data_IF_932462866686
#
_entry.id   IF_932462866686
#
_cell.length_a   1.000
_cell.length_b   1.000
_cell.length_c   1.000
_cell.angle_alpha   90.00
_cell.angle_beta   90.00
_cell.angle_gamma   90.00
#
_symmetry.space_group_name_H-M   'P 1'
#
loop_
_entity.id
_entity.type
_entity.pdbx_description
1 polymer ?
#
# COMPACT_ATOMS: atom_id res chain seq x y z
N UNK A 1 0.45 -4.00 -13.27
CA UNK A 1 2.08 -3.32 -12.09
C UNK A 1 1.38 -4.12 -11.02
N UNK A 2 2.14 -4.54 -9.71
CA UNK A 2 2.22 -4.37 -8.57
C UNK A 2 1.88 -3.07 -7.60
N UNK A 3 0.96 -2.97 -7.12
CA UNK A 3 0.38 -2.19 -5.69
C UNK A 3 1.44 -2.18 -4.70
N UNK A 4 2.28 -2.80 -4.31
CA UNK A 4 3.29 -2.72 -3.58
C UNK A 4 4.43 -2.78 -4.61
N UNK A 5 5.85 -2.38 -4.25
CA UNK A 5 7.19 -2.96 -4.58
C UNK A 5 8.10 -2.92 -3.45
N UNK A 6 8.89 -4.01 -3.56
CA UNK A 6 9.72 -4.64 -1.99
C UNK A 6 11.24 -4.98 -2.68
N UNK A 7 11.85 -4.42 -1.57
CA UNK A 7 12.97 -5.05 -1.49
C UNK A 7 13.56 -5.00 -0.17
N UNK A 8 14.92 -5.76 0.00
CA UNK A 8 15.60 -5.73 1.26
C UNK A 8 16.98 -5.57 1.01
N UNK A 9 17.40 -4.48 1.51
CA UNK A 9 19.07 -3.98 1.76
C UNK A 9 19.43 -3.69 2.93
N UNK A 10 20.66 -4.37 3.23
CA UNK A 10 21.12 -4.41 4.77
C UNK A 10 20.34 -4.41 5.79
N UNK A 11 19.30 -5.33 5.63
CA UNK A 11 18.19 -5.83 6.96
C UNK A 11 17.58 -5.10 7.31
N UNK A 12 17.09 -3.99 6.06
CA UNK A 12 16.07 -2.81 6.27
C UNK A 12 15.00 -3.64 5.13
N UNK A 13 13.85 -3.90 5.27
CA UNK A 13 12.65 -4.01 4.05
C UNK A 13 12.03 -2.93 3.33
N UNK A 14 12.64 -2.46 2.70
CA UNK A 14 11.83 -1.22 1.85
C UNK A 14 10.55 -2.06 0.79
N UNK A 15 9.37 -0.76 1.28
CA UNK A 15 8.03 -1.10 0.83
C UNK A 15 7.58 0.23 0.20
N UNK A 16 7.63 0.06 -0.81
CA UNK A 16 7.03 1.58 -1.34
C UNK A 16 5.61 1.12 -2.12
N UNK A 17 4.65 1.67 -1.65
CA UNK A 17 3.17 2.12 -1.91
C UNK A 17 3.15 2.64 -3.26
N UNK A 18 2.31 1.61 -4.30
CA UNK A 18 3.00 1.99 -5.95
C UNK A 18 1.45 2.20 -6.55
N UNK A 19 0.77 3.02 -6.24
CA UNK A 19 -0.64 3.31 -6.78
C UNK A 19 -0.35 4.71 -7.22
N UNK A 20 0.83 5.60 -7.91
CA UNK A 20 1.23 6.64 -8.05
C UNK A 20 -0.44 7.69 -8.70
N UNK A 21 -0.85 6.83 -9.25
CA UNK A 21 -2.15 7.83 -10.45
C UNK A 21 -3.03 7.99 -9.19
N UNK A 22 -3.24 7.37 -8.15
CA UNK A 22 -4.52 7.43 -7.06
C UNK A 22 -3.76 8.26 -5.55
N UNK A 23 -2.68 9.01 -5.88
CA UNK A 23 -1.87 9.00 -4.51
C UNK A 23 -2.17 7.92 -3.81
N UNK A 24 -1.35 7.15 -4.27
CA UNK A 24 -1.33 5.29 -3.51
C UNK A 24 -2.38 5.29 -2.31
N UNK A 25 -3.59 5.54 -2.14
CA UNK A 25 -4.68 5.31 -1.79
C UNK A 25 -4.88 3.70 -2.03
N UNK A 26 -5.42 3.15 -0.30
CA UNK A 26 -5.60 2.05 0.21
C UNK A 26 -7.00 1.25 -1.12
N UNK A 27 -6.51 0.29 -2.10
CA UNK A 27 -7.63 -0.28 -2.04
C UNK A 27 -7.26 -2.35 -1.30
N UNK A 28 -8.16 -3.31 -1.62
CA UNK A 28 -8.11 -4.44 -1.04
C UNK A 28 -7.08 -5.05 -1.40
N UNK A 29 -6.87 -5.18 -2.49
CA UNK A 29 -5.40 -5.89 -3.17
C UNK A 29 -4.39 -5.44 -2.55
N UNK A 30 -4.07 -4.05 -2.90
CA UNK A 30 -2.88 -3.17 -1.73
C UNK A 30 -2.18 -3.75 -0.72
N UNK A 31 -3.92 -3.87 0.18
CA UNK A 31 -3.77 -4.00 1.62
C UNK A 31 -3.58 -5.74 1.90
N UNK A 32 -3.77 -5.92 1.28
CA UNK A 32 -3.30 -8.07 1.30
C UNK A 32 -1.86 -8.20 1.18
N UNK A 33 -1.27 -7.54 0.07
CA UNK A 33 -0.12 -7.62 -0.46
C UNK A 33 0.79 -6.92 0.64
N UNK A 34 0.35 -5.36 1.31
CA UNK A 34 1.19 -5.33 2.46
C UNK A 34 1.15 -6.21 3.26
N UNK A 35 0.12 -6.89 4.01
CA UNK A 35 0.04 -7.64 4.89
C UNK A 35 1.27 -8.87 4.71
N UNK A 36 0.99 -9.76 3.43
CA UNK A 36 2.04 -10.23 3.25
C UNK A 36 2.97 -9.82 3.21
N UNK A 37 3.93 -8.69 3.19
CA UNK A 37 4.90 -8.33 2.89
C UNK A 37 5.45 -8.27 4.38
N UNK A 38 4.52 -7.69 5.32
CA UNK A 38 4.73 -7.41 6.71
C UNK A 38 5.17 -8.46 7.07
N UNK A 39 4.44 -9.65 7.31
CA UNK A 39 4.19 -11.09 7.25
C UNK A 39 6.44 -11.93 6.78
N UNK A 40 6.29 -11.34 5.65
CA UNK A 40 7.45 -12.32 5.38
C UNK A 40 8.81 -11.59 6.13
N UNK A 41 8.51 -9.88 6.49
CA UNK A 41 9.31 -9.36 7.03
C UNK A 41 9.54 -9.93 8.99
N UNK A 42 8.37 -10.60 8.66
CA UNK A 42 8.29 -10.90 10.11
C UNK A 42 9.32 -12.38 10.40
N UNK A 43 9.48 -13.25 9.62
CA UNK A 43 10.25 -14.45 9.57
C UNK A 43 11.40 -13.74 9.40
N UNK A 44 11.68 -12.84 8.85
CA UNK A 44 13.26 -12.60 8.38
C UNK A 44 13.97 -12.42 9.23
N UNK A 45 15.08 -12.02 8.85
CA UNK A 45 16.72 -11.21 9.28
C UNK A 45 16.57 -9.62 9.72
N UNK A 46 15.04 -9.25 9.15
CA UNK A 46 14.97 -8.09 9.07
C UNK A 46 14.66 -6.89 10.45
N UNK A 47 15.64 -5.68 10.53
CA UNK A 47 15.69 -5.16 11.54
C UNK A 47 14.45 -3.97 11.76
N UNK A 48 14.35 -3.35 10.05
CA UNK A 48 13.45 -2.33 10.50
C UNK A 48 12.91 -2.48 8.73
N UNK A 49 11.68 -1.86 8.91
CA UNK A 49 11.29 -1.64 7.70
C UNK A 49 10.43 -0.18 7.54
N UNK A 50 11.08 0.38 6.15
CA UNK A 50 10.94 1.27 5.84
C UNK A 50 9.63 1.34 4.64
N UNK A 51 8.63 2.20 4.85
CA UNK A 51 7.60 2.33 4.13
C UNK A 51 7.38 3.75 3.33
N UNK A 52 7.14 3.29 2.24
CA UNK A 52 7.11 5.17 1.77
C UNK A 52 6.09 4.95 0.56
N UNK A 53 5.76 6.09 0.10
CA UNK A 53 5.03 6.14 -1.48
C UNK A 53 5.67 6.48 -2.73
N UNK A 54 5.59 5.52 -4.11
CA UNK A 54 5.84 6.46 -4.95
C UNK A 54 5.26 7.38 -5.68
N UNK A 55 5.76 8.29 -6.25
CA UNK A 55 5.39 9.40 -6.83
C UNK A 55 5.13 10.17 -5.94
N UNK A 56 3.98 11.22 -6.10
CA UNK A 56 3.52 12.49 -5.30
C UNK A 56 3.23 12.66 -3.88
N UNK A 57 2.81 11.77 -3.47
CA UNK A 57 2.41 11.45 -2.28
C UNK A 57 2.52 10.29 -1.58
N UNK A 58 2.59 10.26 0.17
CA UNK A 58 2.81 8.71 0.79
C UNK A 58 1.61 8.01 0.54
N UNK A 59 0.53 8.30 1.28
CA UNK A 59 -0.72 8.18 0.73
C UNK A 59 -1.99 8.60 0.94
N UNK A 60 -2.97 9.11 0.30
CA UNK A 60 -4.00 9.46 0.54
C UNK A 60 -5.66 8.74 1.33
N UNK A 61 -5.40 7.71 2.22
CA UNK A 61 -5.76 6.91 2.89
C UNK A 61 -6.87 5.73 2.22
N UNK A 62 -8.03 5.45 2.52
CA UNK A 62 -8.54 4.86 1.75
C UNK A 62 -8.97 5.05 0.23
N UNK A 63 -8.80 3.98 -0.68
CA UNK A 63 -9.53 4.20 -1.94
C UNK A 63 -11.52 4.32 -1.57
N UNK A 64 -11.74 5.74 -2.13
CA UNK A 64 -13.44 5.63 -2.20
C UNK A 64 -13.99 4.36 -3.45
N UNK A 65 -13.62 4.65 -3.94
CA UNK A 65 -13.99 3.78 -5.27
C UNK A 65 -14.06 2.51 -4.91
N UNK A 66 -13.63 1.97 -3.96
CA UNK A 66 -13.51 0.48 -3.60
C UNK A 66 -14.89 0.38 -2.15
N UNK A 67 -15.30 1.36 -1.53
CA UNK A 67 -15.94 2.28 -0.83
C UNK A 67 -17.69 2.26 -1.17
N UNK A 68 -17.99 1.46 -2.17
CA UNK A 68 -18.93 1.73 -2.75
C UNK A 68 -20.57 0.71 -2.16
N UNK A 69 -20.75 1.49 -1.02
CA UNK A 69 -22.21 0.80 -0.62
C UNK A 69 -23.32 1.02 -1.55
N UNK A 70 -23.96 0.22 -2.01
CA UNK A 70 -25.03 0.04 -3.27
C UNK A 70 -26.16 1.48 -2.76
N UNK A 71 -26.23 1.22 -1.35
CA UNK A 71 -27.05 2.39 -0.78
C UNK A 71 -26.57 3.90 -0.32
N UNK A 72 -25.02 3.78 -0.41
CA UNK A 72 -24.60 5.32 -0.27
C UNK A 72 -25.01 6.13 -0.79
N UNK A 73 -24.27 7.76 -0.51
CA UNK A 73 -24.60 8.95 -1.12
C UNK A 73 -23.80 8.69 -2.68
N UNK A 74 -24.26 9.19 -3.34
CA UNK A 74 -23.14 9.00 -4.74
C UNK A 74 -22.55 9.80 -4.70
N UNK A 75 -20.90 9.92 -4.99
CA UNK A 75 -19.94 10.31 -4.49
C UNK A 75 -19.86 11.03 -5.74
N UNK A 76 -20.13 12.19 -5.84
CA UNK A 76 -20.23 12.99 -7.22
C UNK A 76 -18.64 13.87 -7.31
N UNK A 77 -17.94 12.68 -8.30
CA UNK A 77 -16.44 13.63 -8.34
C UNK A 77 -16.38 14.93 -8.84
#
# INVERSE_FOLDING_TARGET
>A
MSSILFEVKDSVAYIKLNRPDKYNAFNREMALLLQEKLDECKTSNIRCVYITGNGKAFCSGQDLEEVVDPAGPKIDA
#
